data_IF_993918914862
#
_entry.id   IF_993918914862
#
_cell.length_a   1.000
_cell.length_b   1.000
_cell.length_c   1.000
_cell.angle_alpha   90.00
_cell.angle_beta   90.00
_cell.angle_gamma   90.00
#
_symmetry.space_group_name_H-M   'P 1'
#
loop_
_entity.id
_entity.type
_entity.pdbx_description
1 polymer ?
#
# COMPACT_ATOMS: atom_id res chain seq x y z
N UNK A 1 -0.35 15.42 -43.46
CA UNK A 1 -0.13 14.65 -42.53
C UNK A 1 -0.81 13.51 -42.21
N UNK A 2 -0.21 12.66 -41.77
CA UNK A 2 -1.27 11.58 -40.70
C UNK A 2 -1.95 12.17 -39.41
N UNK A 3 -3.30 11.80 -39.73
CA UNK A 3 -4.18 12.64 -38.28
C UNK A 3 -2.75 11.84 -36.91
N UNK A 4 -2.79 10.54 -37.19
CA UNK A 4 -1.89 10.25 -36.32
C UNK A 4 -0.56 10.72 -35.44
N UNK A 5 0.44 11.69 -36.75
CA UNK A 5 1.66 12.15 -36.64
C UNK A 5 0.84 13.81 -36.25
N UNK A 6 -0.32 14.06 -36.51
CA UNK A 6 -0.80 15.75 -36.03
C UNK A 6 -0.61 15.57 -34.26
N UNK A 7 -1.94 14.40 -33.89
CA UNK A 7 -1.99 13.90 -32.99
C UNK A 7 -0.90 13.69 -31.52
N UNK A 8 0.22 13.09 -32.47
CA UNK A 8 2.03 12.80 -31.68
C UNK A 8 2.50 14.33 -31.45
N UNK A 9 1.94 15.21 -32.73
CA UNK A 9 3.09 16.84 -32.30
C UNK A 9 1.89 17.26 -31.30
N UNK A 10 0.92 17.71 -31.34
CA UNK A 10 -0.09 18.24 -30.36
C UNK A 10 0.32 17.43 -28.81
N UNK A 11 0.42 16.28 -28.97
CA UNK A 11 1.25 15.71 -27.42
C UNK A 11 1.87 16.16 -26.97
N UNK A 12 3.15 16.30 -27.98
CA UNK A 12 4.20 17.02 -27.96
C UNK A 12 4.24 18.34 -26.84
N UNK A 13 3.75 19.06 -28.11
CA UNK A 13 3.32 20.87 -27.47
C UNK A 13 3.02 20.44 -26.19
N UNK A 14 1.77 19.89 -25.87
CA UNK A 14 0.80 20.13 -24.54
C UNK A 14 2.07 19.53 -23.79
N UNK A 15 2.85 18.20 -23.66
CA UNK A 15 3.92 18.40 -22.59
C UNK A 15 5.24 19.33 -22.77
N UNK A 16 5.42 20.10 -23.32
CA UNK A 16 6.20 21.11 -23.35
C UNK A 16 5.31 22.51 -22.72
N UNK A 17 4.33 22.73 -22.99
CA UNK A 17 3.93 24.03 -21.98
C UNK A 17 3.67 23.47 -20.89
N UNK A 18 2.95 22.07 -20.52
CA UNK A 18 3.09 21.78 -19.04
C UNK A 18 4.46 21.80 -18.35
N UNK A 19 5.81 21.39 -19.12
CA UNK A 19 6.92 21.68 -18.81
C UNK A 19 7.34 23.06 -18.79
N UNK A 20 7.20 23.67 -19.11
CA UNK A 20 7.74 25.57 -19.30
C UNK A 20 6.77 25.80 -18.00
N UNK A 21 5.37 25.58 -18.07
CA UNK A 21 4.19 26.34 -17.04
C UNK A 21 4.95 26.03 -15.60
N UNK A 22 5.19 24.54 -15.18
CA UNK A 22 6.04 23.89 -13.80
C UNK A 22 7.43 24.60 -14.55
N UNK A 23 7.97 25.19 -14.96
CA UNK A 23 9.59 25.87 -14.96
C UNK A 23 9.26 27.22 -14.56
N UNK A 24 8.39 28.03 -14.92
CA UNK A 24 7.89 29.34 -14.38
C UNK A 24 7.40 29.21 -13.09
N UNK A 25 6.64 28.57 -12.45
CA UNK A 25 6.11 28.35 -11.51
C UNK A 25 7.41 27.65 -10.38
N UNK A 26 8.61 27.21 -10.61
CA UNK A 26 9.46 26.73 -10.13
C UNK A 26 10.35 27.70 -9.69
N UNK A 27 10.12 28.90 -9.01
CA UNK A 27 11.04 29.99 -8.87
C UNK A 27 11.72 29.58 -7.40
N UNK A 28 11.71 28.21 -6.62
CA UNK A 28 12.41 28.01 -5.81
C UNK A 28 12.44 26.55 -5.31
N UNK A 29 13.63 25.98 -4.69
CA UNK A 29 13.44 24.26 -4.67
C UNK A 29 13.33 24.35 -3.00
N UNK A 30 12.43 22.74 -2.67
CA UNK A 30 11.94 22.43 -1.07
C UNK A 30 13.25 22.84 -0.64
N UNK A 31 14.52 22.35 -0.93
CA UNK A 31 16.01 22.75 -0.49
C UNK A 31 16.29 24.03 0.31
N UNK A 32 16.01 25.15 -1.09
CA UNK A 32 16.25 26.45 -0.86
C UNK A 32 15.13 26.67 -0.46
N UNK A 33 13.79 26.58 -0.59
CA UNK A 33 13.00 27.41 0.45
C UNK A 33 12.89 26.87 2.04
N UNK A 34 13.14 25.51 1.87
CA UNK A 34 13.49 25.02 3.52
C UNK A 34 14.88 25.88 3.72
N UNK A 35 16.24 25.85 3.53
CA UNK A 35 16.90 26.21 3.86
C UNK A 35 16.65 27.93 4.09
N UNK A 36 15.70 28.94 3.45
CA UNK A 36 15.26 30.53 3.89
C UNK A 36 14.44 30.47 4.72
N UNK A 37 13.33 29.61 4.98
CA UNK A 37 12.06 29.76 5.54
C UNK A 37 12.05 28.18 6.80
N UNK A 38 12.31 27.37 6.40
CA UNK A 38 13.47 26.75 7.59
C UNK A 38 14.60 26.75 8.39
N UNK A 39 15.12 27.54 7.94
CA UNK A 39 16.21 28.27 8.78
C UNK A 39 15.79 29.61 9.73
N UNK A 40 14.47 30.11 9.33
CA UNK A 40 14.22 31.33 10.03
C UNK A 40 12.92 30.60 10.91
N UNK A 41 12.19 29.52 10.86
CA UNK A 41 11.29 28.36 11.66
C UNK A 41 12.00 27.16 12.34
N UNK A 42 12.81 27.16 12.16
CA UNK A 42 14.08 25.89 12.47
C UNK A 42 15.33 26.39 13.16
N UNK A 43 15.51 27.57 13.26
CA UNK A 43 16.86 28.35 13.72
C UNK A 43 17.09 28.11 14.73
N UNK A 44 15.67 27.60 16.15
CA UNK A 44 15.48 27.49 17.15
C UNK A 44 15.13 26.06 17.14
N UNK A 45 15.63 25.16 16.27
CA UNK A 45 14.60 23.18 16.56
C UNK A 45 16.10 22.97 16.37
N UNK A 46 16.21 22.07 17.34
CA UNK A 46 17.81 21.41 17.16
C UNK A 46 17.45 19.85 16.42
N UNK A 47 18.53 19.67 15.66
CA UNK A 47 18.67 18.69 14.53
C UNK A 47 18.27 17.48 15.37
N UNK A 48 17.50 16.57 14.72
CA UNK A 48 16.96 15.67 15.45
C UNK A 48 17.99 14.68 15.61
N UNK A 49 19.23 14.32 15.20
CA UNK A 49 20.50 13.94 15.87
C UNK A 49 20.46 12.73 15.22
N UNK A 50 21.35 11.50 15.81
CA UNK A 50 20.95 10.54 15.56
C UNK A 50 20.30 9.64 15.69
N UNK A 51 19.45 9.17 14.60
CA UNK A 51 18.19 8.17 15.28
C UNK A 51 19.18 6.84 15.23
N UNK A 52 18.81 6.34 16.43
CA UNK A 52 19.31 4.70 16.24
C UNK A 52 18.48 3.75 16.76
N UNK A 53 17.42 3.07 15.48
CA UNK A 53 16.27 1.79 15.89
C UNK A 53 17.28 0.92 15.94
N UNK A 54 16.13 0.19 17.31
CA UNK A 54 16.60 -1.10 17.56
C UNK A 54 15.44 -2.13 17.71
N UNK A 55 15.54 -3.39 16.67
CA UNK A 55 14.58 -4.08 16.87
C UNK A 55 14.34 -4.55 17.79
N UNK A 56 12.79 -4.61 18.22
CA UNK A 56 12.23 -4.73 19.48
C UNK A 56 11.96 -6.42 19.21
N UNK A 57 11.15 -6.38 18.49
CA UNK A 57 10.20 -7.68 18.28
C UNK A 57 10.87 -8.25 16.80
N UNK A 58 10.36 -9.89 17.10
CA UNK A 58 10.72 -10.44 15.25
C UNK A 58 9.75 -11.57 14.95
N UNK A 59 8.91 -11.51 14.59
CA UNK A 59 7.81 -12.14 14.49
C UNK A 59 7.85 -13.47 13.82
N UNK A 60 7.67 -14.43 14.21
CA UNK A 60 7.72 -15.70 13.10
C UNK A 60 6.63 -16.91 13.29
N UNK A 61 6.72 -17.31 12.16
CA UNK A 61 5.71 -17.39 11.35
C UNK A 61 5.13 -18.33 10.08
N UNK A 62 6.11 -17.09 9.24
CA UNK A 62 5.90 -17.40 7.61
C UNK A 62 6.69 -18.55 7.26
N UNK A 63 6.84 -19.31 6.42
CA UNK A 63 7.55 -20.07 6.10
C UNK A 63 8.15 -19.72 4.21
N UNK A 64 7.74 -18.66 3.98
CA UNK A 64 8.40 -18.09 2.47
C UNK A 64 8.43 -16.93 2.59
N UNK A 65 8.75 -16.30 1.72
CA UNK A 65 9.03 -14.80 1.32
C UNK A 65 7.92 -14.28 1.73
N UNK A 66 7.91 -12.54 2.51
CA UNK A 66 6.49 -12.04 2.88
C UNK A 66 6.74 -10.72 1.89
N UNK A 67 5.78 -10.54 1.02
CA UNK A 67 5.50 -9.65 -0.10
C UNK A 67 5.02 -8.17 0.53
N UNK A 68 4.34 -8.24 1.58
CA UNK A 68 3.03 -7.23 1.78
C UNK A 68 3.03 -7.03 3.14
N UNK A 69 2.85 -5.78 3.98
CA UNK A 69 2.02 -5.99 5.33
C UNK A 69 1.44 -4.63 5.34
N UNK A 70 0.53 -4.88 6.20
CA UNK A 70 -0.22 -3.37 6.64
C UNK A 70 -0.26 -3.26 8.11
N UNK A 71 -0.23 -2.02 8.65
CA UNK A 71 -0.73 -2.20 10.23
C UNK A 71 -2.25 -1.63 9.95
N UNK A 72 -2.92 -2.30 11.22
CA UNK A 72 -3.93 -1.68 11.34
C UNK A 72 -4.07 0.11 12.42
N UNK A 73 -5.18 0.76 11.75
CA UNK A 73 -5.19 1.88 12.63
C UNK A 73 -4.94 1.72 14.24
N UNK A 74 -5.14 0.44 14.99
CA UNK A 74 -4.94 0.36 16.53
C UNK A 74 -3.45 0.59 16.77
N UNK A 75 -2.40 0.62 15.90
CA UNK A 75 -1.28 0.83 15.97
C UNK A 75 -0.67 -0.09 16.82
N UNK A 76 -1.36 -1.45 16.97
CA UNK A 76 -1.16 -3.24 17.69
C UNK A 76 -1.22 -3.82 16.46
N UNK A 77 -2.27 -4.10 15.92
CA UNK A 77 -2.55 -5.24 15.13
C UNK A 77 -1.98 -4.76 13.59
N UNK A 78 -1.45 -6.12 13.03
CA UNK A 78 -0.75 -6.15 11.45
C UNK A 78 -0.89 -7.24 10.73
N UNK A 79 -1.13 -7.47 9.25
CA UNK A 79 -1.31 -8.11 8.71
C UNK A 79 -0.21 -8.07 7.97
N UNK A 80 0.14 -9.33 7.60
CA UNK A 80 1.23 -9.75 6.52
C UNK A 80 1.74 -11.08 5.81
N UNK A 81 1.41 -10.82 4.59
CA UNK A 81 1.45 -11.49 3.23
C UNK A 81 2.15 -12.49 2.54
N UNK A 82 2.42 -13.64 2.32
CA UNK A 82 3.79 -14.74 2.08
C UNK A 82 3.09 -15.55 0.84
N UNK A 83 4.16 -15.80 0.19
CA UNK A 83 4.43 -16.97 -0.78
C UNK A 83 3.95 -17.72 -0.01
N UNK A 84 4.01 -18.67 1.30
CA UNK A 84 3.27 -19.50 2.29
C UNK A 84 1.74 -19.93 1.51
N UNK A 85 1.23 -18.81 0.85
CA UNK A 85 -0.25 -19.53 0.90
C UNK A 85 -0.74 -18.79 2.26
N UNK A 86 -0.43 -17.54 3.49
CA UNK A 86 -0.99 -17.19 4.20
C UNK A 86 -0.62 -16.09 4.33
N UNK A 87 -1.94 -15.95 5.25
CA UNK A 87 -2.16 -14.26 5.17
C UNK A 87 -2.35 -14.34 6.82
N UNK A 88 -1.26 -13.26 7.78
CA UNK A 88 -1.14 -13.30 9.10
C UNK A 88 -1.53 -12.69 9.95
N UNK A 89 -2.51 -12.31 10.60
CA UNK A 89 -2.58 -10.99 11.56
C UNK A 89 -1.78 -11.19 12.97
N UNK A 90 -1.11 -10.52 13.14
CA UNK A 90 0.25 -10.11 14.93
C UNK A 90 -1.09 -9.33 15.26
N UNK A 91 -0.88 -9.56 16.74
CA UNK A 91 -0.59 -8.65 17.88
C UNK A 91 1.00 -8.03 17.99
N UNK A 92 1.45 -7.13 17.40
CA UNK A 92 2.99 -6.97 17.51
C UNK A 92 3.57 -6.50 19.17
N UNK A 93 2.54 -6.28 19.93
CA UNK A 93 3.18 -6.36 21.42
C UNK A 93 3.19 -7.44 21.99
N UNK A 94 2.42 -8.53 21.72
CA UNK A 94 2.65 -9.61 22.15
C UNK A 94 3.29 -10.84 21.32
N UNK A 95 3.59 -10.58 19.97
CA UNK A 95 3.79 -11.24 18.82
C UNK A 95 3.30 -12.80 19.07
N UNK A 96 1.96 -12.57 19.18
CA UNK A 96 0.79 -13.68 18.92
C UNK A 96 0.07 -13.77 17.61
N UNK A 97 -0.40 -14.62 17.11
CA UNK A 97 -0.83 -14.89 15.87
C UNK A 97 -2.29 -14.65 16.41
N UNK A 98 -2.69 -13.62 15.66
CA UNK A 98 -4.75 -13.61 15.82
C UNK A 98 -5.13 -14.45 15.01
N UNK A 99 -4.81 -14.60 13.66
CA UNK A 99 -5.04 -15.26 12.68
C UNK A 99 -4.23 -15.85 11.70
N UNK A 100 -4.13 -16.99 11.14
CA UNK A 100 -3.69 -17.18 10.57
C UNK A 100 -4.44 -17.49 9.45
N UNK A 101 -4.76 -16.91 8.04
CA UNK A 101 -5.98 -17.40 7.04
C UNK A 101 -4.91 -17.92 6.07
N UNK A 102 -5.50 -19.17 5.43
CA UNK A 102 -5.31 -19.74 3.94
C UNK A 102 -5.84 -19.33 2.99
N UNK A 103 -4.50 -19.06 2.09
CA UNK A 103 -5.21 -18.06 1.04
C UNK A 103 -5.30 -19.50 -0.13
N UNK A 104 -6.49 -19.03 -1.00
CA UNK A 104 -6.79 -20.15 -2.39
C UNK A 104 -5.54 -19.99 -3.21
N UNK A 105 -4.60 -18.83 -3.52
CA UNK A 105 -3.24 -18.75 -3.93
C UNK A 105 -2.68 -18.45 -3.26
N UNK A 106 -1.02 -19.17 -3.68
CA UNK A 106 0.19 -18.91 -2.72
C UNK A 106 0.97 -17.56 -3.71
N UNK A 107 0.50 -17.42 -4.38
CA UNK A 107 0.93 -16.01 -4.79
C UNK A 107 0.41 -14.83 -4.33
N UNK A 108 0.63 -14.50 -3.50
CA UNK A 108 0.35 -13.05 -2.91
C UNK A 108 1.30 -12.00 -3.21
N UNK A 109 0.31 -10.86 -3.45
CA UNK A 109 1.13 -9.40 -3.95
C UNK A 109 1.46 -8.53 -2.95
N UNK A 110 0.18 -8.41 -2.63
CA UNK A 110 -0.41 -7.25 -1.75
C UNK A 110 -1.05 -7.79 -0.38
N UNK A 111 -1.79 -6.86 0.42
CA UNK A 111 -2.53 -7.29 1.58
C UNK A 111 -2.91 -5.81 2.20
N UNK A 112 -3.84 -5.43 2.77
CA UNK A 112 -4.67 -4.14 2.95
C UNK A 112 -5.59 -4.77 4.26
N UNK A 113 -5.42 -3.98 5.44
CA UNK A 113 -6.37 -3.91 6.65
C UNK A 113 -7.36 -2.61 6.47
N UNK A 114 -8.54 -3.05 6.67
CA UNK A 114 -9.74 -1.82 6.97
C UNK A 114 -9.48 -1.28 7.70
N UNK A 115 -9.77 0.15 7.63
CA UNK A 115 -9.90 0.79 8.82
C UNK A 115 -10.71 0.85 9.88
N UNK A 116 -11.52 -0.02 9.86
CA UNK A 116 -12.33 0.01 11.25
C UNK A 116 -12.01 -1.32 11.79
N UNK A 117 -10.70 -2.09 11.14
CA UNK A 117 -10.81 -3.58 11.40
C UNK A 117 -11.51 -4.62 11.44
N UNK A 118 -12.29 -4.64 10.62
CA UNK A 118 -13.24 -6.11 10.29
C UNK A 118 -12.94 -6.35 9.72
N UNK A 119 -11.84 -5.87 8.59
CA UNK A 119 -11.80 -6.64 7.66
C UNK A 119 -10.33 -6.87 7.11
N UNK A 120 -10.05 -7.82 6.37
CA UNK A 120 -8.51 -7.70 5.75
C UNK A 120 -9.08 -7.81 4.30
N UNK A 121 -8.17 -7.61 3.24
CA UNK A 121 -7.72 -7.79 1.99
C UNK A 121 -6.40 -8.26 1.37
N UNK A 122 -6.37 -9.40 0.03
CA UNK A 122 -5.47 -9.92 -0.24
C UNK A 122 -5.14 -9.51 -1.76
N UNK A 123 -4.62 -9.84 -2.54
CA UNK A 123 -4.28 -10.78 -3.90
C UNK A 123 -3.00 -10.55 -4.89
N UNK A 124 -2.82 -11.22 -5.87
CA UNK A 124 -1.64 -11.13 -6.50
C UNK A 124 -1.84 -12.08 -7.81
N UNK A 125 -1.11 -13.28 -8.59
CA UNK A 125 -1.38 -13.52 -9.77
C UNK A 125 -2.75 -14.34 -10.07
N UNK A 126 -3.60 -14.35 -9.01
CA UNK A 126 -4.97 -15.04 -9.15
C UNK A 126 -5.77 -13.35 -9.61
N UNK A 127 -5.39 -12.28 -10.06
CA UNK A 127 -5.79 -11.42 -10.59
C UNK A 127 -7.31 -10.99 -9.84
N UNK A 128 -7.32 -11.63 -8.14
CA UNK A 128 -8.74 -11.57 -7.65
C UNK A 128 -8.23 -10.34 -6.29
N UNK A 129 -9.25 -9.71 -6.29
CA UNK A 129 -8.91 -8.83 -4.57
C UNK A 129 -9.91 -10.25 -3.89
N UNK A 130 -9.29 -10.94 -2.60
CA UNK A 130 -10.15 -11.24 -1.74
C UNK A 130 -10.29 -10.42 -0.71
N UNK A 131 -11.53 -10.47 -0.11
CA UNK A 131 -11.94 -9.57 1.28
C UNK A 131 -12.32 -10.24 2.52
N UNK A 132 -11.64 -10.60 3.67
CA UNK A 132 -11.69 -11.71 4.13
C UNK A 132 -12.50 -10.97 6.09
N UNK A 133 -13.74 -11.28 6.26
CA UNK A 133 -14.51 -10.86 7.38
C UNK A 133 -13.22 -11.55 8.78
N UNK A 134 -13.25 -10.58 9.56
CA UNK A 134 -11.93 -10.94 10.73
C UNK A 134 -13.68 -11.34 12.08
N UNK A 135 -14.30 -10.22 12.61
CA UNK A 135 -15.69 -10.78 12.76
C UNK A 135 -16.86 -11.95 12.53
N UNK A 136 -16.21 -12.71 12.75
CA UNK A 136 -17.10 -13.78 12.09
C UNK A 136 -17.59 -14.69 13.50
N UNK A 137 -18.85 -14.60 13.72
CA UNK A 137 -19.57 -15.03 15.10
C UNK A 137 -19.23 -17.00 15.35
N UNK A 138 -18.55 -17.31 14.31
CA UNK A 138 -18.55 -18.65 14.38
C UNK A 138 -17.04 -18.83 14.53
N UNK A 139 -16.30 -18.02 14.71
CA UNK A 139 -15.00 -17.77 15.73
C UNK A 139 -13.92 -18.26 13.95
N UNK A 140 -14.11 -18.49 12.98
CA UNK A 140 -13.43 -19.25 11.43
C UNK A 140 -13.61 -17.81 10.84
N UNK A 141 -12.52 -17.03 10.26
CA UNK A 141 -12.05 -16.30 9.21
C UNK A 141 -12.62 -16.82 7.93
N UNK A 142 -13.61 -16.23 7.26
CA UNK A 142 -13.90 -16.55 5.69
C UNK A 142 -13.86 -15.58 4.47
N UNK A 143 -13.83 -16.35 3.86
CA UNK A 143 -13.70 -15.14 2.34
C UNK A 143 -15.19 -14.26 2.29
N UNK A 144 -15.03 -13.66 2.84
CA UNK A 144 -16.27 -12.71 2.68
C UNK A 144 -16.89 -12.09 1.00
N UNK A 145 -15.86 -11.97 0.32
CA UNK A 145 -15.93 -11.34 -0.88
C UNK A 145 -14.69 -11.97 -2.28
N UNK A 146 -14.93 -12.19 -3.10
CA UNK A 146 -14.12 -12.38 -4.18
C UNK A 146 -14.44 -10.99 -5.04
N UNK A 147 -13.14 -10.67 -5.56
CA UNK A 147 -13.77 -9.39 -6.54
C UNK A 147 -12.81 -9.51 -8.01
N UNK A 148 -13.40 -10.63 -8.72
CA UNK A 148 -13.03 -10.39 -9.97
C UNK A 148 -13.50 -9.16 -10.91
N UNK A 149 -12.27 -9.26 -11.60
CA UNK A 149 -12.09 -7.47 -12.41
C UNK A 149 -11.33 -7.48 -13.08
N UNK A 150 -9.93 -7.94 -12.83
CA UNK A 150 -8.47 -7.60 -13.39
C UNK A 150 -8.60 -8.40 -14.63
N UNK A 151 -7.79 -8.32 -15.55
CA UNK A 151 -7.26 -9.20 -16.37
C UNK A 151 -5.43 -9.65 -16.03
N UNK A 152 -4.87 -8.46 -15.03
CA UNK A 152 -3.88 -8.34 -14.54
C UNK A 152 -3.44 -8.90 -13.29
N UNK A 153 -2.07 -9.16 -12.93
CA UNK A 153 -2.10 -9.67 -11.63
C UNK A 153 -2.36 -8.18 -10.55
N UNK A 154 -2.90 -8.62 -9.31
CA UNK A 154 -2.57 -7.60 -8.55
C UNK A 154 -1.97 -6.76 -7.95
N UNK A 155 -1.39 -5.85 -7.96
CA UNK A 155 -0.04 -4.89 -7.41
C UNK A 155 -0.08 -4.40 -5.67
N UNK A 156 -1.48 -3.77 -5.89
CA UNK A 156 -1.66 -3.38 -4.25
C UNK A 156 -2.98 -3.20 -4.35
N UNK A 157 -3.86 -3.07 -3.27
CA UNK A 157 -4.79 -2.73 -2.48
C UNK A 157 -4.79 -1.82 -1.38
N UNK A 158 -5.98 -1.06 -1.43
CA UNK A 158 -6.54 0.00 -0.09
C UNK A 158 -7.62 0.13 0.34
N UNK A 159 -8.37 0.00 1.43
CA UNK A 159 -9.36 0.24 1.98
C UNK A 159 -9.64 1.85 2.03
N UNK A 160 -11.06 2.35 1.73
CA UNK A 160 -11.35 3.65 1.95
C UNK A 160 -12.36 3.76 3.44
N UNK A 161 -12.72 2.87 3.17
CA UNK A 161 -13.86 2.13 4.17
C UNK A 161 -14.42 0.48 4.27
N UNK A 162 -15.19 0.11 4.78
CA UNK A 162 -15.88 -0.96 5.21
C UNK A 162 -16.20 -1.33 3.15
N UNK A 163 -17.06 -0.63 2.72
CA UNK A 163 -18.09 -0.70 1.55
C UNK A 163 -16.73 -0.65 0.56
N UNK A 164 -15.57 0.46 0.37
CA UNK A 164 -14.94 0.47 -0.64
C UNK A 164 -13.79 0.18 -0.82
N UNK A 165 -12.74 -0.53 -1.35
CA UNK A 165 -11.78 -0.84 -1.77
C UNK A 165 -11.07 -0.15 -3.26
N UNK A 166 -9.80 -0.01 -3.29
CA UNK A 166 -9.16 0.54 -4.32
C UNK A 166 -7.82 -0.47 -4.36
N UNK A 167 -7.79 -0.82 -5.69
CA UNK A 167 -7.16 -2.01 -6.45
C UNK A 167 -6.30 -1.55 -7.65
N UNK A 168 -5.07 -1.73 -7.57
CA UNK A 168 -4.03 -1.51 -8.93
C UNK A 168 -3.46 -2.92 -9.22
N UNK A 169 -3.53 -2.90 -10.63
CA UNK A 169 -3.16 -4.29 -11.33
C UNK A 169 -2.26 -4.04 -12.44
N UNK A 170 -1.89 -5.10 -12.83
CA UNK A 170 -0.71 -5.49 -13.94
C UNK A 170 -1.31 -4.85 -15.39
N UNK A 171 -2.55 -4.79 -15.18
CA UNK A 171 -3.15 -4.64 -16.74
C UNK A 171 -3.50 -3.28 -17.04
N UNK A 172 -2.58 -2.25 -16.17
CA UNK A 172 -2.61 -0.86 -16.36
C UNK A 172 -3.96 -0.07 -15.68
N UNK A 173 -4.44 -0.93 -14.93
CA UNK A 173 -5.62 -0.18 -14.42
C UNK A 173 -5.61 -0.64 -12.99
#
# INVERSE_FOLDING_TARGET
MSELEELRQEAEQLRNQIQDARKACNDATLVQQCYCHFLKITSNMDSVGRIQMRTRRTLRGHLAKIYAMHWGYDSRLLVSASQDGKLIIWDSYTTNKMHAIPLRSSWVMTCAYAPSGNYVACGGLDNICSIYNLKTREGNVRVSRELPGHTGYLSCCRFLDDGQIITSSGDTT
#
